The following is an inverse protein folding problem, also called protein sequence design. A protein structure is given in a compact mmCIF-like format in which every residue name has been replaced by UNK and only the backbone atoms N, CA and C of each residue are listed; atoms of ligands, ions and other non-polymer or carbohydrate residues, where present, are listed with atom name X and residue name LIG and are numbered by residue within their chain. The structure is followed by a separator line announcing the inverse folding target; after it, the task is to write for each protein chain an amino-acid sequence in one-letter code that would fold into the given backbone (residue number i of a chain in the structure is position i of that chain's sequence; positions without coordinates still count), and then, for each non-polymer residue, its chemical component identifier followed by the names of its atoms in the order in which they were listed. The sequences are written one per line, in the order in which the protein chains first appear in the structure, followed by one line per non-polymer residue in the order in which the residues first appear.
data_IF_111719808007
#
_entry.id   IF_111719808007
#
_cell.length_a   1.000
_cell.length_b   1.000
_cell.length_c   1.000
_cell.angle_alpha   90.00
_cell.angle_beta   90.00
_cell.angle_gamma   90.00
#
_symmetry.space_group_name_H-M   'P 1'
#
loop_
_entity.id
_entity.type
_entity.pdbx_description
1 polymer ?
#
# COMPACT_ATOMS: atom_id res chain seq x y z
N UNK A 1 6.13 24.30 -1.40
CA UNK A 1 4.88 23.44 -1.13
C UNK A 1 5.34 22.76 -0.84
N UNK A 2 4.92 21.98 0.44
CA UNK A 2 5.25 20.56 1.29
C UNK A 2 3.65 20.08 1.03
N UNK A 3 3.70 18.04 0.48
CA UNK A 3 3.07 17.62 0.50
C UNK A 3 3.37 16.08 1.20
N UNK A 4 2.44 15.67 1.45
CA UNK A 4 2.56 14.11 2.16
C UNK A 4 1.26 13.00 1.76
N UNK A 5 1.57 12.10 1.19
CA UNK A 5 0.40 11.01 1.15
C UNK A 5 0.13 10.64 2.47
N UNK A 6 -1.09 10.01 2.84
CA UNK A 6 -1.50 9.42 3.65
C UNK A 6 -2.44 8.16 2.89
N UNK A 7 -2.81 7.11 3.99
CA UNK A 7 -3.28 5.81 3.79
C UNK A 7 -3.63 5.66 5.22
N UNK A 8 -5.21 5.24 5.91
CA UNK A 8 -5.75 5.22 6.77
C UNK A 8 -6.65 4.23 6.31
N UNK A 9 -6.50 3.06 7.68
CA UNK A 9 -7.53 1.91 7.92
C UNK A 9 -8.49 1.91 8.94
N UNK A 10 -9.86 1.99 8.79
CA UNK A 10 -10.36 1.64 9.59
C UNK A 10 -11.17 0.52 9.74
N UNK A 11 -11.47 -0.24 10.97
CA UNK A 11 -11.98 -1.63 11.32
C UNK A 11 -13.14 -1.57 12.38
N UNK A 12 -14.12 -2.06 11.64
CA UNK A 12 -15.38 -2.61 12.78
C UNK A 12 -15.86 -3.58 12.28
N UNK A 13 -15.71 -4.45 13.16
CA UNK A 13 -16.14 -5.81 12.99
C UNK A 13 -15.69 -6.76 12.17
N UNK A 14 -16.43 -7.09 10.90
CA UNK A 14 -15.97 -7.96 9.71
C UNK A 14 -16.02 -6.73 8.60
N UNK A 15 -15.59 -5.66 9.01
CA UNK A 15 -16.18 -4.93 7.87
C UNK A 15 -14.68 -3.53 7.88
N UNK A 16 -14.22 -3.55 6.90
CA UNK A 16 -12.80 -2.15 6.57
C UNK A 16 -13.10 -1.01 5.95
N UNK A 17 -12.78 -0.10 6.24
CA UNK A 17 -12.88 0.78 5.13
C UNK A 17 -10.95 1.83 5.25
N UNK A 18 -10.84 2.17 3.44
CA UNK A 18 -9.41 2.54 3.83
C UNK A 18 -9.59 3.92 2.87
N UNK A 19 -8.85 4.99 3.26
CA UNK A 19 -8.98 6.30 3.00
C UNK A 19 -7.68 6.62 2.65
N UNK A 20 -7.58 7.15 0.79
CA UNK A 20 -6.34 7.68 0.96
C UNK A 20 -6.18 9.01 -0.25
N UNK A 21 -4.74 9.48 -0.33
CA UNK A 21 -3.99 10.19 -1.38
C UNK A 21 -2.87 10.12 -1.35
N UNK A 22 -2.17 9.66 -2.71
CA UNK A 22 -1.32 9.26 -3.03
C UNK A 22 -0.64 8.33 -3.35
N UNK A 23 0.77 7.27 -2.44
CA UNK A 23 0.93 6.20 -3.50
C UNK A 23 0.97 5.17 -2.26
N UNK A 24 0.88 5.71 -1.27
CA UNK A 24 0.79 4.61 -0.14
C UNK A 24 -0.01 3.74 -0.22
N UNK A 25 0.11 2.31 -0.05
CA UNK A 25 -0.80 1.40 -0.35
C UNK A 25 -1.32 0.45 1.10
N UNK A 26 -2.72 -0.17 1.11
CA UNK A 26 -2.53 -0.81 1.69
C UNK A 26 -2.90 -2.51 0.86
N UNK A 27 -2.39 -3.12 1.07
CA UNK A 27 -2.51 -4.82 0.49
C UNK A 27 -3.19 -5.76 1.73
N UNK A 28 -4.30 -6.28 1.06
CA UNK A 28 -4.73 -7.54 1.95
C UNK A 28 -4.12 -9.10 1.04
N UNK A 29 -3.54 -9.67 2.32
CA UNK A 29 -3.69 -11.55 2.65
C UNK A 29 -4.63 -12.31 2.59
N UNK A 30 -4.91 -12.78 1.71
CA UNK A 30 -6.37 -13.67 2.05
C UNK A 30 -5.83 -14.65 1.29
N UNK A 31 -6.23 -16.25 1.48
CA UNK A 31 -5.72 -17.81 0.96
C UNK A 31 -4.80 -17.74 0.17
N UNK A 32 -3.70 -16.84 0.54
CA UNK A 32 -2.66 -17.19 -0.61
C UNK A 32 -2.73 -16.23 -1.77
N UNK A 33 -3.16 -15.16 -1.61
CA UNK A 33 -3.49 -14.31 -2.27
C UNK A 33 -3.11 -13.06 -1.99
N UNK A 34 -2.20 -11.65 -2.61
CA UNK A 34 -2.27 -10.58 -2.14
C UNK A 34 -2.99 -9.70 -2.88
N UNK A 35 -3.53 -8.69 -2.31
CA UNK A 35 -4.18 -7.81 -3.26
C UNK A 35 -4.20 -6.26 -2.42
N UNK A 36 -3.67 -5.73 -3.57
CA UNK A 36 -3.76 -3.82 -3.34
C UNK A 36 -5.24 -3.45 -3.44
N UNK A 37 -5.87 -3.10 -2.19
CA UNK A 37 -6.89 -2.46 -1.94
C UNK A 37 -7.07 -0.90 -1.98
N UNK A 38 -5.99 -0.07 -2.64
CA UNK A 38 -5.97 1.30 -2.89
C UNK A 38 -5.42 1.27 -4.29
N UNK A 39 -5.15 2.44 -4.93
CA UNK A 39 -5.01 2.68 -6.06
C UNK A 39 -3.68 3.77 -6.14
N UNK A 40 -3.19 3.76 -7.37
CA UNK A 40 -1.73 5.18 -7.10
C UNK A 40 -2.31 6.14 -7.36
N UNK A 41 -2.18 7.14 -6.85
CA UNK A 41 -2.23 8.88 -7.36
C UNK A 41 -1.30 9.18 -7.88
N UNK A 42 -0.32 8.23 -8.96
CA UNK A 42 0.51 9.06 -9.82
C UNK A 42 0.31 8.68 -10.89
N UNK A 43 1.28 9.80 -11.56
CA UNK A 43 1.38 10.02 -13.23
C UNK A 43 0.77 8.82 -14.39
N UNK A 44 1.67 7.49 -13.13
CA UNK A 44 2.01 6.40 -14.43
C UNK A 44 0.40 5.59 -14.04
N UNK A 45 -0.61 6.33 -13.30
CA UNK A 45 -1.73 5.47 -12.46
C UNK A 45 -2.95 6.12 -13.44
N UNK A 46 -2.68 7.60 -13.74
CA UNK A 46 -3.85 8.49 -14.68
C UNK A 46 -4.09 7.99 -15.86
N UNK A 47 -5.01 7.85 -15.97
CA UNK A 47 -5.62 7.60 -17.60
C UNK A 47 -5.48 8.60 -18.27
N UNK A 48 -4.82 9.54 -18.04
CA UNK A 48 -4.78 10.46 -19.23
C UNK A 48 -3.42 10.60 -19.53
N UNK A 49 -2.51 9.91 -19.25
CA UNK A 49 -0.72 9.77 -19.06
C UNK A 49 -0.67 9.10 -20.12
N UNK A 50 -1.68 8.25 -20.82
CA UNK A 50 -1.58 7.39 -22.10
C UNK A 50 -2.32 7.76 -23.10
N UNK A 51 -1.17 8.02 -24.60
CA UNK A 51 -1.81 8.61 -25.63
C UNK A 51 -2.84 7.93 -26.37
N UNK A 52 -3.97 8.03 -27.11
CA UNK A 52 -4.90 7.36 -27.96
C UNK A 52 -4.34 6.01 -28.44
N UNK A 53 -3.11 5.84 -29.01
CA UNK A 53 -2.57 4.91 -29.55
C UNK A 53 -2.17 3.65 -28.27
N UNK A 54 -2.14 4.31 -27.14
CA UNK A 54 -1.50 3.31 -26.27
C UNK A 54 0.00 3.38 -26.05
N UNK A 55 0.60 4.54 -26.31
CA UNK A 55 2.15 5.07 -26.01
C UNK A 55 1.88 5.89 -24.45
N UNK A 56 2.87 5.57 -24.06
CA UNK A 56 3.20 6.94 -22.61
C UNK A 56 3.04 8.14 -23.32
N UNK A 57 2.32 8.84 -22.81
CA UNK A 57 2.28 10.46 -23.30
C UNK A 57 3.60 11.02 -22.42
N UNK A 58 4.03 10.50 -21.41
CA UNK A 58 4.92 11.05 -20.33
C UNK A 58 6.36 10.11 -20.02
N UNK A 59 7.44 11.16 -19.64
CA UNK A 59 8.54 10.58 -19.85
C UNK A 59 8.60 9.61 -18.65
N UNK A 60 9.20 8.11 -18.41
CA UNK A 60 9.69 7.56 -17.73
C UNK A 60 9.99 8.00 -16.55
N UNK A 61 10.17 9.01 -16.18
CA UNK A 61 10.80 9.94 -15.05
C UNK A 61 10.17 10.63 -14.02
N UNK A 62 8.90 10.75 -15.09
CA UNK A 62 7.31 11.39 -14.94
C UNK A 62 6.43 10.51 -13.95
N UNK A 63 6.65 9.01 -14.22
CA UNK A 63 5.95 7.99 -13.83
C UNK A 63 5.67 8.17 -11.89
N UNK A 64 6.79 8.70 -11.73
CA UNK A 64 6.66 8.73 -10.18
C UNK A 64 6.00 10.08 -8.76
N UNK A 65 5.59 10.88 -10.26
CA UNK A 65 5.08 12.20 -9.71
C UNK A 65 3.40 11.66 -9.10
N UNK A 66 3.53 12.25 -7.77
CA UNK A 66 2.25 12.01 -7.16
C UNK A 66 1.28 13.23 -7.57
N UNK A 67 0.23 12.52 -7.82
CA UNK A 67 -1.00 13.71 -8.38
C UNK A 67 -1.59 14.35 -7.41
N UNK A 68 -2.03 13.68 -6.52
CA UNK A 68 -3.01 14.08 -5.26
C UNK A 68 -2.02 13.83 -3.66
N UNK A 69 -1.92 15.05 -2.78
CA UNK A 69 -1.07 15.04 -1.42
C UNK A 69 -1.98 15.66 -0.28
N UNK A 70 -1.52 15.66 0.96
CA UNK A 70 -2.37 16.47 1.54
C UNK A 70 -1.09 17.54 1.57
N UNK A 71 -1.95 18.63 1.43
CA UNK A 71 -1.23 20.15 1.58
C UNK A 71 -0.80 20.28 -0.13
N UNK A 72 -0.87 19.59 -1.04
CA UNK A 72 -0.94 19.71 -2.54
C UNK A 72 -2.01 21.12 -2.93
N UNK A 73 -3.29 20.72 -2.27
CA UNK A 73 -4.49 21.49 -3.21
C UNK A 73 -5.16 21.83 -1.74
N UNK A 74 -5.75 23.14 -2.16
CA UNK A 74 -6.69 23.81 -0.61
C UNK A 74 -7.99 22.58 -0.22
N UNK A 75 -8.05 22.21 -1.26
CA UNK A 75 -9.23 21.05 -1.22
C UNK A 75 -8.73 19.30 -1.52
N UNK A 76 -8.74 18.80 -0.24
CA UNK A 76 -7.97 17.40 -0.04
C UNK A 76 -9.12 16.23 -0.68
N UNK A 77 -8.84 15.88 -1.61
CA UNK A 77 -9.84 14.63 -2.00
C UNK A 77 -9.30 13.28 -1.67
N UNK A 78 -10.00 12.83 -0.62
CA UNK A 78 -9.25 11.08 0.01
C UNK A 78 -10.67 10.65 -1.18
N UNK A 79 -9.59 9.59 -1.85
CA UNK A 79 -10.36 8.11 -2.29
C UNK A 79 -10.68 7.08 -1.23
N UNK A 80 -11.74 6.26 -1.53
CA UNK A 80 -12.59 5.15 -0.14
C UNK A 80 -12.57 4.40 -1.10
N UNK A 81 -12.39 2.80 -0.22
CA UNK A 81 -12.54 1.82 -0.54
C UNK A 81 -13.41 0.76 0.79
N UNK A 82 -14.63 -0.13 0.53
CA UNK A 82 -14.86 -0.28 1.72
C UNK A 82 -14.64 -1.62 0.95
N UNK A 83 -14.55 -2.52 2.23
CA UNK A 83 -14.08 -4.43 2.17
C UNK A 83 -14.44 -4.58 3.25
N UNK A 84 -14.96 -6.17 3.17
CA UNK A 84 -15.02 -7.66 3.71
C UNK A 84 -13.81 -8.18 4.73
N UNK A 85 -13.84 -8.29 5.92
CA UNK A 85 -12.36 -8.68 6.73
C UNK A 85 -13.22 -10.00 7.19
N UNK A 86 -12.44 -10.83 6.87
CA UNK A 86 -12.31 -12.42 7.47
C UNK A 86 -10.97 -12.88 8.20
N UNK A 87 -11.42 -13.42 9.02
CA UNK A 87 -10.35 -14.15 10.00
C UNK A 87 -9.18 -15.19 8.76
N UNK A 88 -8.05 -15.00 9.66
CA UNK A 88 -7.25 -15.03 8.85
C UNK A 88 -6.70 -13.93 8.22
N UNK A 89 -7.30 -12.91 7.26
CA UNK A 89 -6.86 -11.75 6.58
C UNK A 89 -5.49 -11.24 7.66
N UNK A 90 -4.66 -10.76 6.72
CA UNK A 90 -3.45 -10.39 6.73
C UNK A 90 -3.21 -8.73 6.43
N UNK A 91 -3.02 -7.75 6.74
CA UNK A 91 -3.50 -6.35 5.62
C UNK A 91 -2.14 -5.92 6.00
N UNK A 92 -1.16 -5.17 5.30
CA UNK A 92 -0.06 -4.57 4.91
C UNK A 92 0.12 -2.86 4.36
N UNK A 93 -0.25 -1.86 5.55
CA UNK A 93 0.22 -0.65 5.07
C UNK A 93 1.28 -0.09 4.52
N UNK A 94 1.93 0.20 3.91
CA UNK A 94 3.28 0.55 3.45
C UNK A 94 3.37 1.84 2.31
N UNK A 95 4.50 3.00 2.96
CA UNK A 95 5.66 4.08 2.01
C UNK A 95 5.65 3.28 0.57
N UNK A 96 5.89 4.61 -0.33
CA UNK A 96 6.79 3.58 -1.34
C UNK A 96 8.05 3.03 -1.48
N UNK A 97 8.62 3.73 -0.99
CA UNK A 97 10.42 3.16 -0.25
C UNK A 97 10.25 1.76 -0.17
N UNK A 98 8.92 0.94 0.80
CA UNK A 98 8.86 -0.64 0.74
C UNK A 98 8.16 -1.16 -0.51
N UNK A 99 7.13 -0.82 -1.35
CA UNK A 99 6.38 -1.80 -2.49
C UNK A 99 7.38 -1.08 -3.97
N UNK A 100 8.31 -0.15 -3.81
CA UNK A 100 9.25 0.02 -5.15
C UNK A 100 10.39 -0.84 -4.65
N UNK A 101 10.57 -1.31 -3.38
CA UNK A 101 11.59 -2.04 -3.14
C UNK A 101 11.30 -3.88 -3.07
N UNK A 102 10.07 -3.96 -2.67
CA UNK A 102 10.01 -5.49 -2.38
C UNK A 102 8.60 -5.73 -3.45
N UNK A 103 9.40 -7.15 -4.28
CA UNK A 103 8.28 -7.94 -4.92
C UNK A 103 6.47 -7.99 -4.86
N UNK A 104 5.55 -7.54 -5.33
CA UNK A 104 4.17 -8.18 -4.31
C UNK A 104 4.30 -9.55 -4.02
N UNK A 105 5.09 -10.93 -4.75
CA UNK A 105 4.94 -11.73 -4.45
C UNK A 105 6.19 -11.98 -3.27
N UNK A 106 6.88 -11.22 -3.12
CA UNK A 106 7.72 -11.37 -1.96
C UNK A 106 6.96 -11.06 -0.53
N UNK A 107 6.28 -9.70 -0.94
CA UNK A 107 5.25 -9.13 0.06
C UNK A 107 4.41 -9.94 0.58
N UNK A 108 3.56 -10.94 -0.41
CA UNK A 108 2.66 -12.51 0.14
C UNK A 108 3.58 -12.95 1.25
N UNK A 109 4.29 -13.78 0.76
CA UNK A 109 4.93 -14.56 1.63
C UNK A 109 5.93 -14.42 2.24
N UNK A 110 6.30 -13.15 2.63
CA UNK A 110 7.00 -12.41 4.06
C UNK A 110 5.52 -12.38 4.94
N UNK A 111 4.56 -11.83 4.52
CA UNK A 111 3.41 -11.53 4.96
C UNK A 111 2.43 -13.20 5.72
N UNK A 112 2.80 -13.75 4.97
CA UNK A 112 1.99 -15.72 5.06
C UNK A 112 3.24 -16.44 5.76
N UNK A 113 4.53 -15.78 6.08
CA UNK A 113 5.92 -16.71 6.32
C UNK A 113 5.52 -17.44 7.85
N UNK A 114 6.11 -18.18 8.03
CA UNK A 114 6.15 -18.60 9.79
C UNK A 114 7.07 -17.53 10.76
N UNK A 115 6.44 -17.24 11.88
CA UNK A 115 7.02 -16.56 12.79
C UNK A 115 6.31 -15.26 13.55
N UNK A 116 6.55 -14.60 14.57
CA UNK A 116 5.72 -13.29 15.23
C UNK A 116 5.71 -12.35 14.03
N UNK A 117 4.75 -11.35 14.02
CA UNK A 117 4.00 -10.68 13.19
C UNK A 117 5.86 -9.67 12.75
N UNK A 118 6.54 -9.46 14.22
CA UNK A 118 7.54 -8.62 14.63
C UNK A 118 8.65 -9.03 13.59
N UNK A 119 8.84 -10.60 13.72
CA UNK A 119 9.86 -11.44 12.62
C UNK A 119 9.65 -10.75 11.05
N UNK A 120 8.25 -10.60 10.74
CA UNK A 120 7.95 -10.90 9.34
C UNK A 120 8.21 -9.12 9.12
N UNK A 121 7.97 -8.36 9.93
CA UNK A 121 8.27 -7.13 9.81
C UNK A 121 9.17 -6.65 9.61
N UNK A 122 10.41 -7.27 10.39
CA UNK A 122 11.79 -7.31 10.13
C UNK A 122 12.30 -7.48 9.11
N UNK A 123 11.95 -8.57 8.68
CA UNK A 123 12.37 -9.45 7.36
C UNK A 123 12.15 -8.19 6.17
N UNK A 124 10.60 -7.76 6.03
CA UNK A 124 10.14 -6.96 4.97
C UNK A 124 10.66 -5.43 5.44
N UNK A 125 11.33 -5.40 6.39
CA UNK A 125 12.21 -3.99 6.22
C UNK A 125 13.54 -4.48 5.50
N UNK A 126 14.06 -5.32 6.52
CA UNK A 126 15.75 -5.85 6.06
C UNK A 126 15.66 -5.74 4.44
N UNK A 127 14.85 -6.50 3.74
CA UNK A 127 14.66 -7.05 2.62
C UNK A 127 14.54 -5.27 1.41
N UNK A 128 13.36 -4.54 2.21
CA UNK A 128 13.92 -3.28 0.95
C UNK A 128 14.93 -2.42 1.39
N UNK A 129 15.36 -2.19 2.77
CA UNK A 129 16.65 -1.52 2.66
C UNK A 129 17.58 -2.15 2.16
N UNK A 130 17.72 -3.38 2.42
CA UNK A 130 19.49 -4.29 1.24
C UNK A 130 18.90 -3.62 -0.14
N UNK A 131 18.13 -3.44 -0.68
CA UNK A 131 17.77 -3.27 -2.45
C UNK A 131 17.65 -1.50 -2.22
N UNK A 132 17.11 -0.77 -1.62
CA UNK A 132 16.87 0.56 -1.66
C UNK A 132 16.84 0.87 -0.57
N UNK A 133 18.34 1.49 0.00
CA UNK A 133 18.67 1.99 1.48
C UNK A 133 18.42 3.73 1.66
N UNK A 134 17.62 4.44 0.01
CA UNK A 134 17.58 5.78 0.10
C UNK A 134 16.63 6.26 0.47
N UNK A 135 15.22 5.57 0.28
CA UNK A 135 14.07 6.31 0.80
C UNK A 135 13.56 5.74 2.20
N UNK A 136 12.77 6.60 3.26
CA UNK A 136 11.84 6.23 3.52
C UNK A 136 11.19 5.03 3.86
N UNK A 137 11.04 4.51 5.31
CA UNK A 137 10.86 3.14 5.01
C UNK A 137 9.71 3.03 6.17
N UNK A 138 8.40 3.14 5.72
CA UNK A 138 7.46 2.71 6.45
C UNK A 138 6.41 1.53 6.45
N UNK A 139 5.96 1.16 7.30
CA UNK A 139 5.28 -0.11 7.22
C UNK A 139 4.21 -0.65 8.89
N UNK A 140 3.23 -1.35 8.21
CA UNK A 140 2.04 -1.26 9.80
C UNK A 140 1.48 -2.75 9.11
N UNK A 141 1.79 -3.87 10.23
CA UNK A 141 1.20 -5.34 9.38
C UNK A 141 0.26 -5.57 10.78
N UNK A 142 -0.86 -5.79 10.33
CA UNK A 142 -1.80 -6.03 11.07
C UNK A 142 -2.64 -7.69 10.75
N UNK A 143 -2.83 -8.35 12.02
CA UNK A 143 -3.39 -9.65 11.49
C UNK A 143 -5.05 -9.69 12.39
N UNK A 144 -5.96 -10.58 11.90
CA UNK A 144 -7.21 -10.28 12.15
C UNK A 144 -7.20 -12.02 13.11
N UNK A 145 -7.23 -12.02 14.29
CA UNK A 145 -7.26 -12.68 15.06
C UNK A 145 -8.14 -13.58 14.96
N UNK A 146 -8.24 -14.87 15.77
CA UNK A 146 -9.53 -15.33 15.85
C UNK A 146 -9.38 -14.87 17.13
N UNK A 147 -11.17 -14.41 17.35
CA UNK A 147 -11.45 -14.42 19.00
C UNK A 147 -11.13 -15.61 19.60
N UNK A 148 -10.05 -15.83 20.51
CA UNK A 148 -10.68 -16.83 21.64
C UNK A 148 -11.93 -16.35 22.43
N UNK A 149 -12.99 -17.38 21.92
CA UNK A 149 -14.31 -17.65 22.35
C UNK A 149 -14.14 -18.40 23.71
N UNK A 150 -13.89 -17.58 24.91
CA UNK A 150 -13.80 -17.91 25.86
C UNK A 150 -15.38 -18.86 26.50
#
# INVERSE_FOLDING_TARGET
MMGSTVVVMVMQEEQGVVCWAGDSRLYQSRGGCLRQLTEDHSLASDPKAINDDGSQALPTTSANIITRAVGATPDLMLDTHWFDMKRGDRYLLTTDGIHKAVEPHEILSLMEGAGSPEERISQIMTLAKTRDGHDNLSLILIEQMASDSA
#
